data_IF_650948917993
#
_entry.id   IF_650948917993
#
_cell.length_a   1.000
_cell.length_b   1.000
_cell.length_c   1.000
_cell.angle_alpha   90.00
_cell.angle_beta   90.00
_cell.angle_gamma   90.00
#
_symmetry.space_group_name_H-M   'P 1'
#
loop_
_entity.id
_entity.type
_entity.pdbx_description
1 polymer ?
#
# COMPACT_ATOMS: atom_id res chain seq x y z
N UNK A 1 56.04 32.79 0.36
CA UNK A 1 56.20 31.60 0.85
C UNK A 1 54.77 31.76 1.84
N UNK A 2 54.18 30.73 2.37
CA UNK A 2 52.73 30.68 2.35
C UNK A 2 52.73 29.91 3.65
N UNK A 3 50.90 30.28 4.22
CA UNK A 3 50.37 28.96 5.16
C UNK A 3 48.99 29.80 5.15
N UNK A 4 47.77 29.32 4.61
CA UNK A 4 47.05 28.52 4.68
C UNK A 4 46.72 27.84 6.70
N UNK A 5 45.51 27.83 6.62
CA UNK A 5 44.40 26.75 7.44
C UNK A 5 43.09 27.83 7.04
N UNK A 6 41.92 27.41 6.63
CA UNK A 6 40.62 26.72 6.81
C UNK A 6 40.61 25.88 7.95
N UNK A 7 39.57 25.93 8.20
CA UNK A 7 38.32 25.71 7.70
C UNK A 7 36.91 25.66 8.89
N UNK A 8 36.03 26.19 7.59
CA UNK A 8 34.67 26.46 7.91
C UNK A 8 33.59 25.09 8.59
N UNK A 9 32.97 25.13 9.60
CA UNK A 9 32.04 23.95 9.65
C UNK A 9 31.03 24.37 9.70
N UNK A 10 30.75 24.30 8.20
CA UNK A 10 29.53 24.35 7.56
C UNK A 10 29.11 22.76 7.50
N UNK A 11 27.66 21.94 8.62
CA UNK A 11 27.72 20.58 8.21
C UNK A 11 27.23 21.06 6.74
N UNK A 12 27.92 19.49 5.88
CA UNK A 12 27.22 19.46 4.97
C UNK A 12 26.08 18.46 4.62
N UNK A 13 25.08 18.88 4.11
CA UNK A 13 24.01 18.41 3.83
C UNK A 13 24.09 17.86 3.02
N UNK A 14 23.72 16.80 2.74
CA UNK A 14 23.91 15.97 1.68
C UNK A 14 22.40 16.39 1.10
N UNK A 15 22.48 17.03 -0.19
CA UNK A 15 21.31 17.06 -1.25
C UNK A 15 21.04 16.04 -1.51
N UNK A 16 21.04 15.01 -1.21
CA UNK A 16 20.03 13.69 -1.63
C UNK A 16 19.18 13.68 -0.39
N UNK A 17 19.07 14.05 1.20
CA UNK A 17 18.20 13.59 1.84
C UNK A 17 17.26 14.87 2.41
N UNK A 18 16.99 15.72 1.16
CA UNK A 18 15.33 16.08 1.11
C UNK A 18 14.57 15.58 0.01
N UNK A 19 13.73 14.81 0.80
CA UNK A 19 12.23 15.00 0.17
C UNK A 19 11.87 16.11 -0.95
N UNK A 20 12.01 15.70 -2.35
CA UNK A 20 11.77 16.88 -2.85
C UNK A 20 10.45 17.97 -2.36
N UNK A 21 10.11 18.83 -1.99
CA UNK A 21 9.10 19.06 -1.78
C UNK A 21 8.53 19.18 -3.03
N UNK A 22 8.74 19.48 -4.20
CA UNK A 22 7.89 19.28 -5.15
C UNK A 22 7.32 17.87 -5.51
N UNK A 23 8.07 16.87 -5.61
CA UNK A 23 7.42 15.80 -5.50
C UNK A 23 6.35 15.17 -4.29
N UNK A 24 6.24 15.73 -3.24
CA UNK A 24 5.69 16.15 -1.86
C UNK A 24 4.25 16.45 -2.01
N UNK A 25 4.28 17.82 -2.68
CA UNK A 25 2.95 18.63 -3.76
C UNK A 25 2.82 17.85 -4.54
N UNK A 26 3.44 17.03 -5.40
CA UNK A 26 2.48 16.46 -7.03
C UNK A 26 1.99 15.56 -6.78
N UNK A 27 2.31 14.42 -5.43
CA UNK A 27 2.02 13.59 -4.87
C UNK A 27 0.14 13.82 -3.93
N UNK A 28 0.35 14.86 -3.32
CA UNK A 28 -1.04 15.47 -2.80
C UNK A 28 -2.27 15.32 -3.54
N UNK A 29 -1.94 16.05 -4.63
CA UNK A 29 -2.63 15.88 -6.05
C UNK A 29 -3.07 14.67 -6.85
N UNK A 30 -2.40 13.77 -6.57
CA UNK A 30 -2.86 12.08 -7.49
C UNK A 30 -3.77 11.55 -6.97
N UNK A 31 -4.21 11.11 -7.61
CA UNK A 31 -5.37 9.38 -7.41
C UNK A 31 -4.96 8.83 -6.46
N UNK A 32 -5.38 7.62 -5.80
CA UNK A 32 -5.40 6.82 -5.02
C UNK A 32 -3.90 5.86 -6.22
N UNK A 33 -4.54 5.75 -7.23
CA UNK A 33 -4.43 4.52 -8.24
C UNK A 33 -3.12 5.35 -8.80
N UNK A 34 -3.01 6.30 -9.51
CA UNK A 34 -1.73 7.02 -9.69
C UNK A 34 -0.50 7.38 -8.87
N UNK A 35 -0.91 7.09 -7.63
CA UNK A 35 0.39 7.12 -6.35
C UNK A 35 0.71 5.70 -6.35
N UNK A 36 -0.02 4.70 -6.50
CA UNK A 36 0.30 3.80 -6.80
C UNK A 36 1.37 3.47 -7.41
N UNK A 37 0.60 3.64 -8.69
CA UNK A 37 1.41 3.47 -10.06
C UNK A 37 3.11 4.29 -10.24
N UNK A 38 2.93 5.42 -9.77
CA UNK A 38 3.94 6.06 -9.88
C UNK A 38 5.03 5.65 -9.20
N UNK A 39 4.53 5.89 -7.56
CA UNK A 39 5.18 5.10 -6.78
C UNK A 39 6.14 3.48 -6.96
N UNK A 40 5.36 2.48 -7.49
CA UNK A 40 5.50 1.02 -7.78
C UNK A 40 6.59 0.96 -9.11
N UNK A 41 5.88 2.54 -10.09
CA UNK A 41 6.49 1.86 -11.07
C UNK A 41 5.64 0.98 -12.08
N UNK A 42 4.32 0.82 -12.09
CA UNK A 42 3.69 0.44 -13.01
C UNK A 42 3.21 1.18 -14.45
N UNK A 43 3.31 0.30 -15.25
CA UNK A 43 2.84 0.84 -16.82
C UNK A 43 1.98 1.42 -17.20
N UNK A 44 0.99 1.22 -16.29
CA UNK A 44 -0.73 1.75 -16.46
C UNK A 44 -0.98 1.36 -15.08
N UNK A 45 -2.55 2.21 -14.94
CA UNK A 45 -3.56 2.05 -13.92
C UNK A 45 -3.89 0.83 -13.70
N UNK A 46 -4.47 0.00 -15.13
CA UNK A 46 -4.75 -1.37 -14.62
C UNK A 46 -3.99 -2.30 -13.54
N UNK A 47 -2.64 -2.33 -14.52
CA UNK A 47 -1.39 -3.02 -13.90
C UNK A 47 -1.79 -2.58 -11.83
N UNK A 48 -1.71 -1.04 -12.26
CA UNK A 48 -2.06 -0.39 -10.50
C UNK A 48 -3.01 -1.09 -9.61
N UNK A 49 -4.31 -1.11 -9.95
CA UNK A 49 -5.60 -1.80 -9.90
C UNK A 49 -5.56 -2.70 -8.94
N UNK A 50 -5.03 -3.75 -10.31
CA UNK A 50 -5.52 -5.48 -9.99
C UNK A 50 -4.67 -6.13 -9.19
N UNK A 51 -3.15 -5.04 -9.15
CA UNK A 51 -1.76 -5.30 -7.95
C UNK A 51 -2.20 -4.81 -6.53
N UNK A 52 -3.13 -3.42 -6.57
CA UNK A 52 -3.59 -3.41 -5.05
C UNK A 52 -4.98 -4.34 -4.84
N UNK A 53 -5.84 -4.78 -5.73
CA UNK A 53 -6.89 -5.29 -5.01
C UNK A 53 -6.77 -6.95 -4.38
N UNK A 54 -5.49 -7.31 -5.43
CA UNK A 54 -4.39 -8.53 -4.73
C UNK A 54 -3.50 -7.94 -3.20
N UNK A 55 -2.57 -7.07 -2.70
CA UNK A 55 -2.77 -6.58 -1.74
C UNK A 55 -3.82 -6.35 -0.47
N UNK A 56 -5.14 -5.95 -1.10
CA UNK A 56 -5.93 -5.79 -0.27
C UNK A 56 -6.62 -7.27 0.29
N UNK A 57 -6.88 -8.28 -0.87
CA UNK A 57 -7.35 -9.88 -0.67
C UNK A 57 -6.37 -10.05 0.47
N UNK A 58 -5.30 -9.97 0.33
CA UNK A 58 -4.18 -10.70 1.47
C UNK A 58 -4.13 -9.75 2.68
N UNK A 59 -4.37 -8.51 2.68
CA UNK A 59 -4.71 -8.01 4.16
C UNK A 59 -5.66 -8.21 4.68
N UNK A 60 -6.98 -8.25 4.05
CA UNK A 60 -8.27 -8.97 4.54
C UNK A 60 -8.12 -10.42 5.10
N UNK A 61 -7.40 -10.65 4.62
CA UNK A 61 -7.00 -12.85 4.40
C UNK A 61 -6.38 -12.30 5.95
N UNK A 62 -6.10 -11.42 6.84
CA UNK A 62 -5.15 -11.23 7.96
C UNK A 62 -5.74 -10.84 8.95
N UNK A 63 -7.23 -10.28 8.98
CA UNK A 63 -7.97 -9.27 9.87
C UNK A 63 -9.37 -10.49 10.18
N UNK A 64 -9.72 -9.82 11.03
CA UNK A 64 -11.04 -10.05 11.32
C UNK A 64 -12.13 -8.84 10.30
N UNK A 65 -13.44 -10.17 10.13
CA UNK A 65 -14.26 -9.33 9.18
C UNK A 65 -14.58 -7.94 10.06
N UNK A 66 -14.80 -7.50 11.42
CA UNK A 66 -15.10 -6.82 11.78
C UNK A 66 -13.74 -5.07 11.78
N UNK A 67 -12.67 -5.73 11.58
CA UNK A 67 -11.33 -5.21 11.50
C UNK A 67 -11.42 -4.80 10.21
N UNK A 68 -11.75 -5.40 9.07
CA UNK A 68 -11.86 -5.28 8.02
C UNK A 68 -13.21 -4.06 7.30
N UNK A 69 -13.91 -4.12 8.32
CA UNK A 69 -15.13 -3.15 7.46
C UNK A 69 -14.98 -1.80 8.51
N UNK A 70 -14.01 -1.92 9.75
CA UNK A 70 -14.00 -0.93 9.92
C UNK A 70 -12.84 0.16 8.95
N UNK A 71 -11.05 -0.99 8.22
CA UNK A 71 -10.49 -0.15 7.43
C UNK A 71 -11.55 0.54 6.04
N UNK A 72 -12.11 -0.47 5.92
CA UNK A 72 -13.45 0.05 4.76
C UNK A 72 -14.26 1.41 4.60
N UNK A 73 -14.54 1.62 5.77
CA UNK A 73 -14.79 2.19 6.01
C UNK A 73 -14.17 4.25 6.24
N UNK A 74 -13.39 4.00 6.25
CA UNK A 74 -12.34 5.43 5.92
C UNK A 74 -11.95 5.08 4.33
N UNK A 75 -12.40 4.15 3.23
CA UNK A 75 -11.67 4.19 2.26
C UNK A 75 -12.72 5.04 1.61
N UNK A 76 -12.99 5.89 1.33
CA UNK A 76 -14.05 7.22 0.48
C UNK A 76 -13.71 7.60 -0.24
N UNK A 77 -12.54 7.81 -0.68
CA UNK A 77 -11.50 8.70 -1.66
C UNK A 77 -12.27 7.98 -3.06
N UNK A 78 -12.01 8.96 -4.04
CA UNK A 78 -12.37 8.10 -5.43
C UNK A 78 -10.91 7.73 -5.64
N UNK A 79 -11.18 6.66 -6.07
CA UNK A 79 -9.79 5.87 -6.42
C UNK A 79 -9.10 6.41 -7.91
N UNK A 80 -9.77 6.87 -9.02
CA UNK A 80 -9.20 7.65 -9.78
C UNK A 80 -11.00 8.66 -10.55
N UNK A 81 -10.42 10.28 -10.63
CA UNK A 81 -11.09 10.92 -11.14
C UNK A 81 -11.12 10.88 -13.03
N UNK A 82 -12.32 10.10 -13.12
CA UNK A 82 -12.28 9.57 -14.60
C UNK A 82 -13.76 9.73 -15.18
N UNK A 83 -13.71 10.15 -16.53
CA UNK A 83 -15.50 9.61 -17.48
C UNK A 83 -15.08 8.51 -17.48
N UNK A 84 -14.54 7.94 -17.92
CA UNK A 84 -14.20 5.86 -17.55
C UNK A 84 -14.65 4.98 -16.93
N UNK A 85 -16.47 4.47 -17.12
CA UNK A 85 -17.21 3.95 -16.18
C UNK A 85 -16.36 2.74 -15.65
N UNK A 86 -15.26 1.90 -16.62
CA UNK A 86 -14.55 0.86 -15.74
C UNK A 86 -13.85 1.40 -14.15
N UNK A 87 -13.32 2.70 -14.55
CA UNK A 87 -12.36 3.17 -13.53
C UNK A 87 -12.91 4.06 -12.40
N UNK A 88 -14.34 4.50 -12.47
CA UNK A 88 -14.88 5.37 -11.67
C UNK A 88 -15.79 4.43 -10.26
N UNK A 89 -14.88 4.24 -9.08
CA UNK A 89 -14.57 3.63 -8.04
C UNK A 89 -14.34 4.33 -6.97
N UNK A 90 -14.72 4.00 -5.79
CA UNK A 90 -14.02 4.23 -4.67
C UNK A 90 -13.11 3.39 -4.27
N UNK A 91 -11.73 4.17 -3.43
CA UNK A 91 -11.18 2.88 -2.78
C UNK A 91 -11.57 1.30 -1.92
N UNK A 92 -12.80 2.06 -1.30
CA UNK A 92 -13.35 0.55 -0.73
C UNK A 92 -14.19 -0.17 -1.31
N UNK A 93 -13.98 0.18 -2.88
CA UNK A 93 -14.42 -0.64 -3.98
C UNK A 93 -13.70 -1.77 -4.21
N UNK A 94 -11.73 -1.10 -4.77
CA UNK A 94 -10.74 -2.22 -4.04
C UNK A 94 -10.81 -2.84 -2.82
N UNK A 95 -10.95 -2.39 -2.11
CA UNK A 95 -11.01 -3.31 -0.52
C UNK A 95 -12.19 -4.43 -0.49
N UNK A 96 -13.17 -4.40 -1.43
CA UNK A 96 -14.74 -5.20 -1.54
C UNK A 96 -14.21 -6.28 -1.91
N UNK A 97 -12.70 -6.27 -3.01
CA UNK A 97 -12.88 -7.45 -4.34
C UNK A 97 -13.80 -7.36 -5.47
N UNK A 98 -14.06 -6.88 -6.02
CA UNK A 98 -15.14 -6.79 -6.99
C UNK A 98 -15.47 -7.90 -8.10
N UNK A 99 -14.92 -8.98 -7.90
CA UNK A 99 -14.95 -9.98 -8.55
C UNK A 99 -16.44 -10.86 -7.83
N UNK A 100 -17.55 -11.05 -8.31
CA UNK A 100 -19.01 -11.33 -8.16
C UNK A 100 -19.04 -13.10 -7.27
N UNK A 101 -17.64 -14.29 -7.88
CA UNK A 101 -17.79 -15.10 -7.24
C UNK A 101 -17.30 -15.90 -6.04
N UNK A 102 -16.75 -14.63 -5.36
CA UNK A 102 -15.72 -14.61 -3.63
C UNK A 102 -16.77 -13.53 -2.80
N UNK A 103 -17.81 -12.43 -3.63
CA UNK A 103 -18.57 -11.70 -3.22
C UNK A 103 -19.87 -12.62 -1.43
N UNK A 104 -20.29 -13.93 -2.04
CA UNK A 104 -20.77 -14.41 -1.02
C UNK A 104 -20.42 -15.62 0.18
N UNK A 105 -18.76 -15.52 -0.87
CA UNK A 105 -18.14 -16.56 0.73
C UNK A 105 -17.18 -16.15 1.90
N UNK A 106 -17.33 -14.81 1.90
CA UNK A 106 -17.06 -13.78 3.43
C UNK A 106 -17.59 -13.82 4.51
N UNK A 107 -19.16 -13.92 4.30
CA UNK A 107 -20.13 -14.16 5.09
C UNK A 107 -20.54 -15.29 6.44
N UNK A 108 -19.60 -16.64 5.98
CA UNK A 108 -19.38 -18.12 6.51
C UNK A 108 -17.98 -18.09 6.45
N UNK A 109 -17.01 -17.05 6.49
CA UNK A 109 -15.88 -18.03 6.63
C UNK A 109 -15.50 -17.75 8.14
N UNK A 110 -15.80 -18.98 9.42
CA UNK A 110 -14.55 -18.25 10.53
C UNK A 110 -13.67 -17.46 10.57
N UNK A 111 -13.41 -17.00 11.22
CA UNK A 111 -12.14 -16.36 11.68
C UNK A 111 -11.28 -17.09 11.41
N UNK A 112 -9.87 -17.00 11.12
CA UNK A 112 -9.56 -17.89 11.54
C UNK A 112 -9.01 -17.40 12.85
N UNK A 113 -9.64 -17.34 13.55
CA UNK A 113 -9.16 -17.17 15.22
C UNK A 113 -9.19 -18.22 16.18
N UNK A 114 -7.95 -18.84 16.17
CA UNK A 114 -7.49 -19.46 17.19
C UNK A 114 -6.20 -18.66 17.81
N UNK A 115 -5.94 -18.37 19.05
CA UNK A 115 -4.38 -17.69 19.78
C UNK A 115 -3.57 -18.80 19.34
N UNK A 116 -2.65 -18.73 18.01
CA UNK A 116 -2.08 -18.84 17.77
C UNK A 116 -2.16 -20.01 16.03
N UNK A 117 -1.33 -20.04 15.38
CA UNK A 117 -0.65 -21.23 14.71
C UNK A 117 -1.85 -20.89 12.70
N UNK A 118 -2.16 -19.75 12.44
CA UNK A 118 -1.67 -19.35 11.06
C UNK A 118 -1.16 -18.35 11.15
N UNK A 119 0.21 -17.89 11.20
CA UNK A 119 0.89 -17.24 10.79
C UNK A 119 0.77 -16.86 9.06
N UNK A 120 0.00 -16.53 8.34
CA UNK A 120 1.00 -16.38 6.30
C UNK A 120 2.07 -15.40 7.66
N UNK A 121 3.31 -15.93 7.47
CA UNK A 121 4.52 -15.05 7.61
C UNK A 121 4.94 -14.68 6.32
N UNK A 122 5.52 -13.60 6.61
CA UNK A 122 5.72 -12.48 5.20
C UNK A 122 6.25 -13.24 3.88
N UNK A 123 6.77 -14.00 3.77
CA UNK A 123 7.32 -14.90 2.92
C UNK A 123 5.95 -15.31 2.06
N UNK A 124 4.47 -16.09 2.82
CA UNK A 124 3.19 -16.35 1.87
C UNK A 124 2.47 -14.92 1.71
N UNK A 125 3.07 -14.10 2.35
CA UNK A 125 2.17 -12.73 1.97
C UNK A 125 1.95 -11.87 0.64
N UNK A 126 4.20 -12.02 0.36
CA UNK A 126 4.36 -11.51 -0.34
C UNK A 126 4.50 -12.46 -1.61
N UNK A 127 4.73 -13.76 -1.96
CA UNK A 127 4.58 -14.82 -2.59
C UNK A 127 3.17 -14.91 -2.81
N UNK A 128 2.13 -14.86 -2.14
CA UNK A 128 0.75 -14.64 -2.80
C UNK A 128 0.01 -13.47 -3.59
N UNK A 129 0.57 -12.24 -3.27
CA UNK A 129 0.87 -11.04 -3.86
C UNK A 129 1.83 -11.07 -5.26
N UNK A 130 3.06 -11.48 -5.19
CA UNK A 130 3.39 -12.01 -6.40
C UNK A 130 3.18 -12.75 -7.60
N UNK A 131 2.53 -14.18 -7.07
CA UNK A 131 1.83 -14.87 -8.02
C UNK A 131 0.70 -14.11 -8.47
N UNK A 132 -0.29 -13.62 -7.27
CA UNK A 132 -2.28 -13.25 -8.05
C UNK A 132 -1.81 -11.80 -8.63
N UNK A 133 -1.24 -11.05 -8.41
CA UNK A 133 -1.01 -9.62 -8.84
C UNK A 133 -0.47 -9.54 -10.24
N UNK A 134 -0.09 -10.77 -11.10
CA UNK A 134 0.05 -10.19 -12.70
C UNK A 134 1.35 -9.90 -12.88
N UNK A 135 2.21 -9.27 -12.07
CA UNK A 135 3.20 -7.97 -11.89
C UNK A 135 4.81 -8.34 -12.93
N UNK A 136 4.63 -7.10 -13.77
CA UNK A 136 6.05 -7.17 -14.86
C UNK A 136 7.31 -7.52 -14.30
N UNK A 137 8.04 -8.23 -14.78
CA UNK A 137 8.88 -9.09 -14.02
C UNK A 137 10.02 -7.89 -13.48
N UNK A 138 9.89 -6.69 -13.94
CA UNK A 138 10.53 -5.25 -14.09
C UNK A 138 10.24 -4.73 -13.29
N UNK A 139 9.12 -4.56 -12.04
CA UNK A 139 8.82 -3.95 -10.75
C UNK A 139 9.68 -4.88 -10.12
N UNK A 140 10.56 -4.03 -8.89
CA UNK A 140 10.59 -4.26 -7.25
C UNK A 140 9.04 -5.23 -6.77
N UNK A 141 9.31 -5.70 -5.91
CA UNK A 141 8.10 -6.19 -5.31
C UNK A 141 7.46 -5.81 -3.88
N UNK A 142 8.36 -6.08 -3.41
CA UNK A 142 8.54 -5.27 -2.11
C UNK A 142 8.10 -3.28 -1.97
N UNK A 143 8.74 -2.61 -3.41
CA UNK A 143 8.60 -1.59 -3.93
C UNK A 143 6.78 -1.05 -4.14
N UNK A 144 6.30 -2.43 -4.99
CA UNK A 144 5.42 -2.36 -5.37
C UNK A 144 4.22 -2.64 -3.96
N UNK A 145 4.47 -3.56 -3.13
CA UNK A 145 3.89 -3.24 -1.94
C UNK A 145 3.99 -1.78 -1.29
N UNK A 146 5.25 -1.26 -0.60
CA UNK A 146 5.21 -0.26 -0.12
C UNK A 146 4.21 0.86 -0.67
N UNK A 147 4.22 1.23 -2.15
CA UNK A 147 3.21 1.65 -2.78
C UNK A 147 2.14 2.19 -2.94
N UNK A 148 1.35 0.76 -2.81
CA UNK A 148 -0.06 0.45 -2.22
C UNK A 148 -0.13 0.66 -0.71
N UNK A 149 0.49 0.10 0.29
CA UNK A 149 0.80 0.67 1.70
C UNK A 149 0.80 2.14 1.77
N UNK A 150 1.80 2.99 1.04
CA UNK A 150 1.80 4.49 1.46
C UNK A 150 0.58 4.86 0.32
N UNK A 151 0.23 5.00 -0.76
CA UNK A 151 -1.45 5.47 -0.79
C UNK A 151 -2.26 5.23 0.06
N UNK A 152 -2.26 3.42 0.80
CA UNK A 152 -3.42 3.65 1.79
C UNK A 152 -3.59 4.11 2.79
N UNK A 153 -2.24 4.34 3.40
CA UNK A 153 -2.39 5.69 4.60
C UNK A 153 -2.64 6.79 4.59
N UNK A 154 -2.20 7.28 3.25
CA UNK A 154 -2.64 8.72 3.09
C UNK A 154 -4.57 8.52 3.29
N UNK A 155 -5.15 7.62 2.79
CA UNK A 155 -6.67 7.61 3.18
C UNK A 155 -7.13 7.13 4.31
N UNK A 156 -6.39 6.80 5.41
CA UNK A 156 -6.88 6.20 6.76
C UNK A 156 -6.59 7.45 7.96
N UNK A 157 -7.10 7.64 9.22
CA UNK A 157 -6.46 7.53 10.28
C UNK A 157 -5.44 7.07 10.98
N UNK A 158 -4.61 7.80 11.78
CA UNK A 158 -3.88 7.12 12.52
C UNK A 158 -4.33 6.12 13.28
N UNK A 159 -5.74 6.16 13.81
CA UNK A 159 -5.91 4.70 14.33
C UNK A 159 -6.14 3.25 13.60
N UNK A 160 -6.46 4.18 12.05
CA UNK A 160 -6.60 2.26 11.44
C UNK A 160 -5.00 1.81 10.72
N UNK A 161 -4.20 2.95 10.62
CA UNK A 161 -2.74 2.75 10.61
C UNK A 161 -2.06 1.61 11.83
N UNK A 162 -2.55 2.36 12.80
CA UNK A 162 -2.09 1.37 13.92
C UNK A 162 -2.70 -0.16 13.99
N UNK A 163 -4.21 0.06 13.79
CA UNK A 163 -5.21 -1.14 13.93
C UNK A 163 -4.32 -1.72 12.78
N UNK A 164 -4.19 -2.06 11.67
CA UNK A 164 -3.60 -2.34 10.52
C UNK A 164 -2.58 -3.34 10.50
N UNK A 165 -0.87 -2.72 11.31
CA UNK A 165 -0.19 -2.68 11.91
C UNK A 165 -0.03 -4.02 12.57
N UNK A 166 -1.23 -3.76 13.62
CA UNK A 166 -1.11 -4.99 14.48
C UNK A 166 -1.58 -6.65 13.93
N UNK A 167 -2.08 -6.34 12.52
CA UNK A 167 -2.69 -7.66 12.21
C UNK A 167 -1.34 -7.98 10.61
N UNK A 168 0.28 -7.33 10.85
CA UNK A 168 0.64 -7.54 9.60
C UNK A 168 1.80 -8.34 10.20
N UNK A 169 2.21 -9.88 9.37
CA UNK A 169 3.41 -10.21 9.84
C UNK A 169 4.86 -9.43 10.09
N UNK A 170 5.49 -9.73 10.69
CA UNK A 170 7.10 -8.91 10.79
C UNK A 170 7.41 -8.11 9.52
N UNK A 171 8.14 -8.99 8.86
CA UNK A 171 8.15 -7.94 7.49
C UNK A 171 7.67 -7.23 6.75
N UNK A 172 6.36 -7.84 6.67
CA UNK A 172 5.65 -6.79 5.54
C UNK A 172 5.25 -5.72 6.56
N UNK A 173 5.19 -5.76 8.06
CA UNK A 173 5.07 -4.39 9.34
C UNK A 173 6.09 -3.69 8.49
N UNK A 174 7.32 -4.43 8.77
CA UNK A 174 8.40 -3.46 8.54
C UNK A 174 7.90 -2.43 6.88
N UNK A 175 8.10 -3.66 6.32
CA UNK A 175 7.13 -2.69 5.06
C UNK A 175 6.00 -1.69 4.94
N UNK A 176 5.20 -2.02 6.05
CA UNK A 176 4.15 -0.72 6.31
C UNK A 176 4.76 0.33 7.16
N UNK A 177 5.78 0.24 8.20
CA UNK A 177 5.90 1.33 8.81
C UNK A 177 7.01 2.22 7.56
N UNK A 178 7.87 1.84 6.71
CA UNK A 178 8.84 2.64 5.90
C UNK A 178 8.16 2.86 4.96
N UNK A 179 6.38 2.44 4.27
CA UNK A 179 6.04 2.85 3.24
C UNK A 179 5.38 4.72 3.75
#
# INVERSE_FOLDING_TARGET
>A
MPDQTFRTNIPEIDPTEIEDSRTAIADEHRSFLEKVMVKAGFADLYDARDFTEVVFRVMRDLMTTEASDRVEAELHTEALPTDEKALQFEVADLWKDTNPIVGFLSRVRPPWQGPGIFKINSDRFLFRVANEGGKPATVDREQAVKAVFSATKDELSQERIEEIASWLPDHVRELWEQA
#
